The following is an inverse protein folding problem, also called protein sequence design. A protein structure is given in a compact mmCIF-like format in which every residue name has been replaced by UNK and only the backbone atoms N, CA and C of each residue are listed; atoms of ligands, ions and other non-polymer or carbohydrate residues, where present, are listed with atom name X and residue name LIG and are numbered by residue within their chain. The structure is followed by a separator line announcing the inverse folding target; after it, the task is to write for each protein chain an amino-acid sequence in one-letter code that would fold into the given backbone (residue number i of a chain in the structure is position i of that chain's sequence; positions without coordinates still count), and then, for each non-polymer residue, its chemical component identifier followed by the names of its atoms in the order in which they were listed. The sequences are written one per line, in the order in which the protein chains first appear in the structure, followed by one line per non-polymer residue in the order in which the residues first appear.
data_IF_825395139883
#
_entry.id   IF_825395139883
#
_cell.length_a   1.000
_cell.length_b   1.000
_cell.length_c   1.000
_cell.angle_alpha   90.00
_cell.angle_beta   90.00
_cell.angle_gamma   90.00
#
_symmetry.space_group_name_H-M   'P 1'
#
loop_
_entity.id
_entity.type
_entity.pdbx_description
1 polymer ?
#
# COMPACT_ATOMS: atom_id res chain seq x y z
N UNK A 1 -15.29 14.94 7.46
CA UNK A 1 -15.16 14.12 6.80
C UNK A 1 -14.89 12.63 7.26
N UNK A 2 -15.24 11.61 6.84
CA UNK A 2 -15.09 9.79 7.51
C UNK A 2 -13.80 9.11 7.45
N UNK A 3 -12.88 9.19 7.85
CA UNK A 3 -11.74 8.13 7.86
C UNK A 3 -11.55 6.84 7.17
N UNK A 4 -10.77 7.00 5.85
CA UNK A 4 -10.88 5.48 5.15
C UNK A 4 -9.90 4.65 5.78
N UNK A 5 -9.60 4.87 7.09
CA UNK A 5 -8.86 4.10 7.99
C UNK A 5 -9.10 4.33 9.15
N UNK A 6 -9.52 3.43 10.48
CA UNK A 6 -9.46 3.77 11.31
C UNK A 6 -8.82 2.00 12.59
N UNK A 7 -7.64 2.67 13.27
CA UNK A 7 -7.51 1.64 14.08
C UNK A 7 -7.65 1.95 15.79
N UNK A 8 -8.34 1.22 16.19
CA UNK A 8 -8.45 1.47 18.14
C UNK A 8 -8.20 0.30 19.14
N UNK A 9 -7.03 0.33 19.63
CA UNK A 9 -6.46 -0.37 20.08
C UNK A 9 -6.17 -1.49 19.48
N UNK A 10 -6.05 -1.65 18.15
CA UNK A 10 -6.06 -3.22 17.18
C UNK A 10 -4.49 -3.75 17.98
N UNK A 11 -4.79 -4.86 17.78
CA UNK A 11 -3.49 -5.74 18.21
C UNK A 11 -3.73 -7.15 17.86
N UNK A 12 -2.85 -8.15 17.50
CA UNK A 12 -2.24 -8.85 16.60
C UNK A 12 -1.27 -10.05 17.28
N UNK A 13 -1.23 -11.44 17.27
CA UNK A 13 -0.41 -11.99 17.58
C UNK A 13 -0.42 -13.09 17.05
N UNK A 14 0.80 -14.11 16.33
CA UNK A 14 0.98 -15.34 16.04
C UNK A 14 1.71 -15.81 17.09
N UNK A 15 1.12 -16.93 17.93
CA UNK A 15 1.28 -17.21 18.39
C UNK A 15 2.14 -16.93 19.74
N UNK A 16 3.17 -16.63 20.12
CA UNK A 16 3.77 -15.63 21.26
C UNK A 16 4.26 -14.92 20.92
N UNK A 17 4.58 -14.25 19.49
CA UNK A 17 4.74 -13.15 18.70
C UNK A 17 4.06 -12.28 18.87
N UNK A 18 3.96 -10.40 19.57
CA UNK A 18 3.23 -9.36 19.37
C UNK A 18 3.80 -9.07 18.28
N UNK A 19 2.49 -8.87 17.22
CA UNK A 19 2.74 -8.25 15.56
C UNK A 19 2.58 -6.79 15.81
N UNK A 20 1.60 -6.84 16.40
CA UNK A 20 0.51 -5.42 16.66
C UNK A 20 0.02 -5.24 17.91
N UNK A 21 0.67 -4.32 19.07
CA UNK A 21 0.00 -3.85 20.23
C UNK A 21 -0.78 -2.50 20.31
N UNK A 22 -2.06 -2.91 20.86
CA UNK A 22 -2.33 -0.75 20.82
C UNK A 22 -2.49 -0.20 20.23
N UNK A 23 -2.66 -0.53 19.16
CA UNK A 23 -1.99 0.47 17.37
C UNK A 23 -3.34 1.39 17.62
N UNK A 24 -3.21 2.51 17.35
CA UNK A 24 -4.18 3.73 17.32
C UNK A 24 -3.93 4.28 16.34
N UNK A 25 -4.67 4.91 15.25
CA UNK A 25 -4.12 5.50 13.85
C UNK A 25 -5.57 5.76 13.30
N UNK A 26 -5.50 7.08 12.38
CA UNK A 26 -6.21 7.31 11.57
C UNK A 26 -5.90 7.71 10.58
N UNK A 27 -6.57 7.34 8.91
CA UNK A 27 -5.90 8.15 7.82
C UNK A 27 -7.58 8.62 6.92
N UNK A 28 -7.39 10.10 6.74
CA UNK A 28 -8.35 10.32 6.14
C UNK A 28 -8.17 10.46 4.63
N UNK A 29 -9.35 10.93 3.92
CA UNK A 29 -9.16 10.88 2.70
C UNK A 29 -8.13 11.58 2.45
N UNK A 30 -7.85 11.43 0.85
CA UNK A 30 -6.92 12.55 -0.06
C UNK A 30 -5.27 12.45 0.42
N UNK A 31 -5.17 11.76 0.84
CA UNK A 31 -3.57 11.88 1.30
C UNK A 31 -2.93 10.25 1.02
N UNK A 32 -1.43 10.89 0.81
CA UNK A 32 -0.44 9.68 0.55
C UNK A 32 0.30 9.25 1.71
N UNK A 33 0.42 8.37 2.58
CA UNK A 33 0.87 8.10 3.61
C UNK A 33 1.95 7.16 3.92
N UNK A 34 3.11 7.08 4.30
CA UNK A 34 3.94 6.05 4.66
C UNK A 34 3.41 5.63 5.31
N UNK A 35 3.53 4.79 5.69
CA UNK A 35 3.17 3.33 6.57
C UNK A 35 5.12 3.27 6.59
N UNK A 36 5.81 3.46 7.83
CA UNK A 36 7.90 3.23 7.69
C UNK A 36 7.67 2.72 9.12
N UNK A 37 9.29 1.90 8.51
CA UNK A 37 9.26 0.83 9.64
C UNK A 37 10.19 -0.03 9.39
N UNK A 38 11.27 -0.69 10.13
CA UNK A 38 12.09 -1.64 10.23
C UNK A 38 11.51 -2.78 9.10
N UNK A 39 12.08 -4.07 9.03
CA UNK A 39 11.32 -5.23 8.57
C UNK A 39 11.22 -5.98 9.98
N UNK A 40 9.84 -6.26 9.95
CA UNK A 40 9.10 -6.84 11.10
C UNK A 40 8.74 -6.12 12.39
N UNK A 41 8.30 -4.89 11.85
CA UNK A 41 7.69 -4.10 12.59
C UNK A 41 6.24 -4.18 12.86
N UNK A 42 5.40 -4.67 11.54
CA UNK A 42 3.79 -4.67 11.93
C UNK A 42 3.36 -4.42 11.23
N UNK A 43 4.39 -3.78 9.80
CA UNK A 43 3.31 -3.01 8.79
C UNK A 43 2.13 -3.49 7.82
N UNK A 44 3.04 -4.96 6.90
CA UNK A 44 2.13 -6.28 6.68
C UNK A 44 1.22 -6.74 7.45
N UNK A 45 1.55 -7.03 8.50
CA UNK A 45 0.11 -7.18 9.73
C UNK A 45 -0.97 -6.50 9.65
N UNK A 46 -0.33 -5.03 9.55
CA UNK A 46 -1.44 -3.98 9.93
C UNK A 46 -1.98 -4.32 8.55
N UNK A 47 -1.59 -4.32 7.44
CA UNK A 47 -2.28 -3.58 5.59
C UNK A 47 -3.30 -5.32 5.76
N UNK A 48 -3.01 -6.19 6.45
CA UNK A 48 -3.55 -7.47 6.00
C UNK A 48 -4.67 -7.86 7.12
N UNK A 49 -4.62 -6.68 8.10
CA UNK A 49 -5.78 -6.35 8.94
C UNK A 49 -6.72 -5.71 8.14
N UNK A 50 -6.39 -4.89 7.38
CA UNK A 50 -6.80 -4.22 6.73
C UNK A 50 -7.73 -4.44 5.63
N UNK A 51 -7.43 -5.18 4.56
CA UNK A 51 -8.00 -6.06 3.81
C UNK A 51 -8.49 -6.97 4.59
N UNK A 52 -8.75 -7.60 5.84
CA UNK A 52 -9.98 -8.60 6.34
C UNK A 52 -8.81 -9.80 5.59
N UNK A 53 -7.72 -9.88 5.57
CA UNK A 53 -6.78 -11.32 5.49
C UNK A 53 -6.36 -11.61 6.55
N UNK A 54 -6.88 -10.87 7.74
CA UNK A 54 -6.54 -11.84 9.11
C UNK A 54 -7.50 -10.82 10.18
N UNK A 55 -7.82 -11.68 11.18
CA UNK A 55 -8.52 -10.90 12.51
C UNK A 55 -8.12 -10.53 13.51
N UNK A 56 -8.53 -9.47 14.35
CA UNK A 56 -7.83 -8.72 15.18
C UNK A 56 -7.58 -9.91 16.37
N UNK A 57 -6.80 -9.53 17.65
CA UNK A 57 -7.22 -10.47 18.35
C UNK A 57 -7.76 -9.54 19.75
N UNK A 58 -6.95 -8.06 19.52
CA UNK A 58 -8.20 -7.22 20.14
C UNK A 58 -8.31 -5.77 19.38
N UNK A 59 -9.15 -4.65 20.27
CA UNK A 59 -9.56 -3.86 19.39
C UNK A 59 -10.21 -3.72 18.14
N UNK A 60 -10.28 -2.73 17.56
CA UNK A 60 -11.15 -2.73 16.26
C UNK A 60 -10.11 -1.95 15.27
N UNK A 61 -10.31 -2.44 13.81
CA UNK A 61 -10.20 -1.73 12.44
C UNK A 61 -11.43 -1.72 11.60
N UNK A 62 -11.08 -0.02 11.26
CA UNK A 62 -12.33 -0.27 10.45
C UNK A 62 -11.70 0.72 8.89
N UNK A 63 -12.88 0.26 7.84
CA UNK A 63 -11.98 0.95 6.37
C UNK A 63 -13.68 1.27 6.29
N UNK A 64 -13.51 2.56 5.26
CA UNK A 64 -14.47 3.64 5.08
C UNK A 64 -16.01 3.47 6.59
N UNK A 65 -15.85 3.33 7.30
CA UNK A 65 -16.41 3.52 8.67
C UNK A 65 -17.05 2.11 9.20
N UNK A 66 -16.76 0.71 8.55
CA UNK A 66 -16.86 -0.96 8.52
C UNK A 66 -15.86 -1.57 9.03
N UNK A 67 -16.33 -2.43 9.95
CA UNK A 67 -15.10 -3.43 9.91
C UNK A 67 -15.22 -3.90 8.46
N UNK A 68 -13.84 -4.61 8.18
CA UNK A 68 -13.30 -5.58 7.13
C UNK A 68 -14.59 -6.62 6.79
N UNK A 69 -14.94 -6.27 5.69
CA UNK A 69 -16.10 -7.37 4.64
C UNK A 69 -15.91 -7.20 3.19
N UNK A 70 -17.20 -8.26 2.67
CA UNK A 70 -16.96 -8.20 1.18
C UNK A 70 -17.10 -6.63 0.69
N UNK A 71 -18.00 -5.67 1.47
CA UNK A 71 -18.11 -4.74 0.84
C UNK A 71 -16.95 -2.95 1.06
N UNK A 72 -15.86 -3.32 1.99
CA UNK A 72 -15.04 -2.82 2.01
C UNK A 72 -13.62 -3.29 1.47
N UNK A 73 -14.06 -4.64 1.14
CA UNK A 73 -12.97 -5.22 0.06
C UNK A 73 -13.20 -5.09 -1.41
N UNK A 74 -13.96 -4.09 -1.61
CA UNK A 74 -14.68 -3.40 -2.89
C UNK A 74 -14.10 -2.34 -2.78
N UNK A 75 -13.61 -1.43 -2.00
CA UNK A 75 -13.57 -0.03 -1.40
C UNK A 75 -11.89 -0.47 -1.38
N UNK A 76 -11.14 -1.11 -1.24
CA UNK A 76 -9.59 -1.19 -0.99
C UNK A 76 -9.19 -1.57 -2.41
N UNK A 77 -8.14 -0.94 -3.01
CA UNK A 77 -6.73 -2.04 -3.77
C UNK A 77 -5.89 -2.44 -2.78
N UNK A 78 -5.24 -3.59 -3.64
CA UNK A 78 -4.24 -4.33 -2.56
C UNK A 78 -3.03 -4.85 -3.57
N UNK A 79 -1.99 -3.87 -3.32
CA UNK A 79 -0.71 -4.89 -3.82
C UNK A 79 0.03 -5.15 -2.38
N UNK A 80 -0.16 -6.78 -2.49
CA UNK A 80 1.07 -7.50 -1.62
C UNK A 80 2.25 -7.54 -2.03
N UNK A 81 3.38 -7.61 -1.05
CA UNK A 81 4.77 -7.48 -1.07
C UNK A 81 5.38 -8.56 -2.36
N UNK A 82 4.11 -9.59 -2.46
CA UNK A 82 4.83 -10.79 -3.70
C UNK A 82 3.47 -10.60 -4.90
N UNK A 83 4.00 -11.10 -6.14
CA UNK A 83 3.24 -11.06 -6.85
C UNK A 83 2.26 -12.84 -6.58
N UNK A 84 1.04 -12.23 -6.58
CA UNK A 84 0.23 -13.69 -6.16
C UNK A 84 -0.82 -13.83 -7.14
N UNK A 85 -0.20 -13.19 -8.59
CA UNK A 85 -1.36 -13.36 -9.82
C UNK A 85 -0.84 -14.59 -10.18
N UNK A 86 -1.74 -15.23 -11.00
CA UNK A 86 -1.92 -16.70 -11.78
C UNK A 86 -1.24 -16.84 -13.11
N UNK A 87 -0.04 -17.60 -12.53
CA UNK A 87 0.95 -17.77 -13.54
C UNK A 87 0.48 -17.99 -14.59
N UNK A 88 -0.49 -18.90 -14.93
CA UNK A 88 -0.66 -19.67 -16.13
C UNK A 88 -1.34 -18.81 -17.38
N UNK A 89 -2.23 -17.47 -16.76
CA UNK A 89 -3.30 -16.42 -17.51
C UNK A 89 -2.15 -15.67 -17.98
N UNK A 90 -2.49 -15.06 -19.50
CA UNK A 90 -1.90 -14.01 -19.79
C UNK A 90 -2.46 -12.62 -19.27
N UNK A 91 -1.24 -11.58 -19.63
CA UNK A 91 -2.18 -10.31 -19.15
C UNK A 91 -3.49 -9.86 -19.70
N UNK A 92 -4.22 -10.19 -20.84
CA UNK A 92 -5.29 -9.58 -21.53
C UNK A 92 -6.45 -10.52 -20.72
N UNK A 93 -5.81 -12.13 -20.21
CA UNK A 93 -6.52 -12.58 -19.14
C UNK A 93 -7.26 -11.80 -18.13
N UNK A 94 -5.66 -11.62 -17.21
CA UNK A 94 -5.41 -10.96 -16.11
C UNK A 94 -6.83 -9.35 -15.84
N UNK A 95 -6.75 -8.75 -16.90
CA UNK A 95 -7.36 -7.23 -17.25
C UNK A 95 -8.42 -8.05 -17.07
N UNK A 96 -9.17 -9.38 -17.74
CA UNK A 96 -10.45 -9.33 -17.58
C UNK A 96 -10.71 -9.83 -16.69
N UNK A 97 -10.11 -10.72 -16.08
CA UNK A 97 -10.16 -11.39 -14.55
C UNK A 97 -11.08 -10.19 -12.98
N UNK A 98 -9.91 -9.08 -13.45
CA UNK A 98 -9.83 -7.83 -12.93
C UNK A 98 -11.08 -7.33 -13.25
N UNK A 99 -11.78 -6.86 -14.26
CA UNK A 99 -13.02 -6.07 -14.26
C UNK A 99 -14.21 -6.93 -14.73
N UNK A 100 -14.14 -8.12 -14.30
CA UNK A 100 -14.95 -9.12 -13.84
C UNK A 100 -15.69 -8.59 -12.69
N UNK A 101 -14.27 -9.08 -11.99
CA UNK A 101 -14.61 -9.36 -10.06
C UNK A 101 -14.63 -7.92 -9.34
N UNK A 102 -13.96 -6.94 -9.80
CA UNK A 102 -14.25 -5.36 -9.56
C UNK A 102 -14.76 -4.24 -10.57
N UNK A 103 -15.94 -4.14 -9.92
CA UNK A 103 -16.80 -2.90 -10.42
C UNK A 103 -16.08 -2.08 -10.66
N UNK A 104 -15.57 -1.33 -9.87
CA UNK A 104 -14.40 0.03 -9.99
C UNK A 104 -13.11 -0.06 -11.02
N UNK A 105 -13.43 -0.92 -11.86
CA UNK A 105 -11.72 -1.24 -12.50
C UNK A 105 -11.99 -0.53 -13.99
N UNK A 106 -10.99 0.42 -14.26
CA UNK A 106 -11.19 0.54 -15.15
C UNK A 106 -10.22 0.46 -16.34
N UNK A 107 -11.03 -0.45 -17.26
CA UNK A 107 -10.13 -0.86 -18.61
C UNK A 107 -9.32 -0.12 -19.21
N UNK A 108 -9.77 1.12 -19.46
CA UNK A 108 -8.75 2.00 -20.45
C UNK A 108 -7.97 2.55 -19.75
N UNK A 109 -7.43 2.97 -18.73
CA UNK A 109 -6.58 2.99 -17.43
C UNK A 109 -5.42 1.97 -17.77
N UNK A 110 -6.21 0.90 -17.83
CA UNK A 110 -5.06 -0.44 -17.81
C UNK A 110 -4.65 -0.50 -18.80
N UNK A 111 -4.99 -0.63 -20.00
CA UNK A 111 -4.83 -0.53 -21.46
C UNK A 111 -4.09 0.83 -21.58
N UNK A 112 -3.98 2.08 -21.30
CA UNK A 112 -3.38 3.03 -21.83
C UNK A 112 -2.08 2.63 -20.56
N UNK A 113 -1.92 2.11 -19.28
CA UNK A 113 -0.37 1.84 -18.61
C UNK A 113 -0.04 0.94 -19.26
N UNK A 114 -0.57 -0.59 -19.87
CA UNK A 114 0.45 -1.40 -20.06
C UNK A 114 0.85 -1.13 -21.74
N UNK A 115 0.45 -0.45 -22.65
CA UNK A 115 0.31 0.19 -24.08
C UNK A 115 1.57 1.08 -23.81
N UNK A 116 1.88 2.17 -22.90
CA UNK A 116 2.83 3.10 -22.54
C UNK A 116 4.19 2.08 -21.96
N UNK A 117 4.36 1.22 -21.07
CA UNK A 117 4.94 0.22 -20.89
C UNK A 117 5.99 -1.02 -22.10
N UNK A 118 4.92 -0.99 -23.51
CA UNK A 118 5.31 -1.87 -24.24
C UNK A 118 4.81 -3.82 -23.33
N UNK A 119 4.18 -3.79 -22.59
CA UNK A 119 4.09 -5.07 -21.68
C UNK A 119 3.16 -5.96 -22.90
N UNK A 120 3.62 -7.27 -22.59
CA UNK A 120 3.44 -8.59 -23.98
C UNK A 120 2.10 -8.79 -23.42
N UNK A 121 1.29 -8.25 -23.83
CA UNK A 121 -0.70 -8.63 -23.42
C UNK A 121 -1.23 -10.45 -23.53
N UNK A 122 -0.29 -10.77 -24.80
CA UNK A 122 -0.59 -12.68 -25.05
C UNK A 122 0.24 -13.45 -24.20
N UNK A 123 1.24 -12.69 -23.58
CA UNK A 123 2.19 -13.57 -23.12
C UNK A 123 1.81 -13.97 -21.82
N UNK A 124 2.02 -15.34 -21.12
CA UNK A 124 1.12 -15.53 -20.16
C UNK A 124 2.69 -15.30 -18.68
N UNK A 125 2.44 -14.48 -17.46
CA UNK A 125 2.61 -14.35 -16.27
C UNK A 125 4.09 -15.37 -16.35
N UNK A 126 4.02 -16.54 -16.44
CA UNK A 126 4.93 -17.80 -15.78
C UNK A 126 6.52 -17.37 -17.15
N UNK A 127 6.17 -16.67 -18.03
CA UNK A 127 7.37 -16.11 -19.25
C UNK A 127 7.79 -14.73 -19.22
N UNK A 128 6.97 -14.35 -18.37
CA UNK A 128 7.79 -12.75 -17.87
C UNK A 128 8.55 -12.49 -16.55
N UNK A 129 9.64 -11.74 -17.27
CA UNK A 129 10.81 -11.40 -15.85
C UNK A 129 9.48 -11.17 -14.47
N UNK A 130 10.87 -11.44 -13.64
CA UNK A 130 9.97 -10.75 -12.11
C UNK A 130 9.96 -9.31 -12.07
N UNK A 131 10.56 -8.69 -12.64
CA UNK A 131 10.20 -6.88 -12.93
C UNK A 131 8.94 -6.78 -13.79
N UNK A 132 9.16 -7.52 -14.87
CA UNK A 132 7.75 -7.38 -15.68
C UNK A 132 6.69 -7.58 -14.81
N UNK A 133 6.53 -8.93 -13.76
CA UNK A 133 5.08 -9.04 -13.69
C UNK A 133 4.77 -8.72 -12.15
N UNK A 134 5.49 -7.51 -11.71
CA UNK A 134 5.35 -6.90 -10.40
C UNK A 134 4.62 -5.69 -11.07
N UNK A 135 5.17 -4.97 -12.50
CA UNK A 135 4.94 -4.17 -13.49
C UNK A 135 3.51 -4.16 -13.51
N UNK A 136 3.08 -5.38 -14.27
CA UNK A 136 1.60 -5.73 -14.44
C UNK A 136 0.71 -5.80 -13.18
N UNK A 137 1.30 -6.33 -12.44
CA UNK A 137 0.06 -6.57 -10.57
C UNK A 137 0.04 -4.84 -10.30
N UNK A 138 1.08 -4.02 -10.49
CA UNK A 138 0.56 -2.51 -10.18
C UNK A 138 -0.16 -1.80 -10.75
N UNK A 139 -0.30 -2.23 -12.26
CA UNK A 139 -1.03 -1.64 -12.91
C UNK A 139 -2.36 -1.88 -13.01
N UNK A 140 -2.87 -3.72 -12.72
CA UNK A 140 -3.78 -3.82 -12.22
C UNK A 140 -4.44 -3.53 -11.04
N UNK A 141 -3.62 -3.12 -10.20
CA UNK A 141 -3.90 -2.55 -8.32
C UNK A 141 -4.11 -1.13 -8.43
N UNK A 142 -3.83 -0.32 -9.85
CA UNK A 142 -4.16 1.01 -9.93
C UNK A 142 -5.03 1.34 -11.20
N UNK A 143 -5.59 0.51 -11.74
CA UNK A 143 -6.66 0.39 -12.82
C UNK A 143 -7.79 0.77 -11.74
N UNK A 144 -7.84 0.32 -10.66
CA UNK A 144 -8.81 0.55 -9.77
C UNK A 144 -9.75 1.91 -8.87
N UNK A 145 -10.73 2.21 -9.14
CA UNK A 145 -11.08 3.47 -8.86
C UNK A 145 -11.33 3.30 -7.06
N UNK A 146 -10.10 2.62 -6.30
CA UNK A 146 -10.72 2.21 -4.92
C UNK A 146 -10.91 3.75 -4.18
N UNK A 147 -11.04 3.64 -2.91
CA UNK A 147 -11.11 4.82 -1.64
C UNK A 147 -9.95 4.47 -1.38
N UNK A 148 -9.37 3.48 -0.84
CA UNK A 148 -8.38 3.36 -0.37
C UNK A 148 -7.26 1.87 -0.96
N UNK A 149 -5.94 3.04 -0.90
CA UNK A 149 -4.92 1.58 -2.04
C UNK A 149 -4.00 0.90 -0.53
N UNK A 150 -3.43 0.28 -0.50
CA UNK A 150 -2.84 -0.52 0.52
C UNK A 150 -1.58 -1.10 -0.51
N UNK A 151 -0.71 -0.73 -0.24
CA UNK A 151 0.74 -0.64 -1.26
C UNK A 151 1.75 -0.99 -0.08
N UNK A 152 2.10 -2.58 -0.45
CA UNK A 152 2.92 -3.38 0.58
C UNK A 152 4.18 -3.47 -0.34
N UNK A 153 5.15 -2.66 0.52
CA UNK A 153 6.64 -2.62 -0.72
C UNK A 153 6.83 -2.64 -2.11
N UNK A 154 6.07 -1.72 -2.57
CA UNK A 154 6.22 -1.80 -3.99
C UNK A 154 7.46 -1.58 -4.80
N UNK A 155 8.26 -0.72 -3.76
CA UNK A 155 9.45 -0.50 -4.47
C UNK A 155 10.58 -1.27 -3.52
N UNK A 156 10.39 -2.38 -3.27
CA UNK A 156 10.85 -3.27 -2.49
C UNK A 156 11.76 -4.01 -3.66
N UNK A 157 13.08 -4.48 -3.61
CA UNK A 157 13.79 -5.13 -4.38
C UNK A 157 13.82 -4.95 -6.03
N UNK A 158 13.20 -3.77 -6.21
CA UNK A 158 13.22 -3.25 -7.93
C UNK A 158 14.82 -2.14 -8.12
N UNK A 159 15.25 -2.10 -9.22
CA UNK A 159 16.55 -0.87 -9.50
C UNK A 159 15.87 0.45 -9.31
N UNK A 160 16.55 1.26 -9.57
CA UNK A 160 16.29 2.66 -8.76
C UNK A 160 15.44 3.09 -10.50
N UNK A 161 15.45 3.22 -11.63
CA UNK A 161 14.77 3.59 -12.32
C UNK A 161 13.25 3.01 -13.08
N UNK A 162 13.39 2.05 -11.94
CA UNK A 162 11.69 0.94 -11.89
C UNK A 162 11.47 1.42 -10.59
N UNK A 163 12.05 1.96 -9.44
CA UNK A 163 11.16 2.65 -8.56
C UNK A 163 10.69 4.14 -8.48
N UNK A 164 11.42 4.90 -9.47
CA UNK A 164 10.63 6.30 -10.02
C UNK A 164 9.62 5.83 -10.89
N UNK A 165 9.35 5.45 -11.95
CA UNK A 165 8.19 4.93 -12.35
C UNK A 165 7.02 4.42 -11.87
N UNK A 166 7.53 3.21 -10.53
CA UNK A 166 6.20 2.99 -9.61
C UNK A 166 5.28 3.96 -9.28
N UNK A 167 6.44 4.84 -8.57
CA UNK A 167 6.49 6.39 -7.74
C UNK A 167 5.01 6.79 -8.43
N UNK A 168 5.88 7.19 -9.88
CA UNK A 168 5.38 8.22 -10.82
C UNK A 168 3.68 7.59 -11.18
N UNK A 169 3.70 6.12 -11.39
CA UNK A 169 2.49 5.66 -11.53
C UNK A 169 1.39 5.39 -10.67
N UNK A 170 2.08 5.36 -8.97
CA UNK A 170 1.04 5.59 -8.06
C UNK A 170 0.57 6.53 -8.05
N UNK A 171 1.24 8.09 -8.11
CA UNK A 171 0.79 8.96 -7.86
C UNK A 171 -0.07 9.93 -9.17
N UNK A 172 0.23 9.92 -9.96
CA UNK A 172 -0.63 9.97 -11.33
C UNK A 172 -1.71 9.49 -11.71
N UNK A 173 -2.08 8.01 -10.70
CA UNK A 173 -3.38 7.28 -11.23
C UNK A 173 -4.10 6.50 -9.94
N UNK A 174 -3.94 7.43 -8.99
CA UNK A 174 -4.98 7.28 -7.70
C UNK A 174 -6.12 8.38 -7.73
N UNK A 175 -7.08 7.84 -7.01
CA UNK A 175 -8.09 9.22 -7.14
C UNK A 175 -7.74 9.87 -6.24
N UNK A 176 -7.87 11.48 -6.63
CA UNK A 176 -7.70 12.42 -5.42
C UNK A 176 -8.04 12.52 -3.76
N UNK A 177 -9.43 12.01 -4.48
CA UNK A 177 -10.41 11.83 -3.06
C UNK A 177 -10.15 10.31 -2.21
N UNK A 178 -9.26 9.20 -2.66
CA UNK A 178 -8.95 8.34 -2.19
C UNK A 178 -7.72 8.66 -1.52
N UNK A 179 -7.35 8.04 0.03
CA UNK A 179 -6.43 7.38 0.51
C UNK A 179 -5.34 6.36 -0.30
N UNK A 180 -3.50 6.65 -0.11
CA UNK A 180 -2.59 5.92 -0.73
C UNK A 180 -1.83 5.36 0.35
N UNK A 181 -1.65 4.40 1.01
CA UNK A 181 -0.98 3.79 2.46
C UNK A 181 -0.07 2.95 1.37
N UNK A 182 1.80 3.46 1.74
CA UNK A 182 2.87 2.93 0.76
C UNK A 182 3.48 2.75 2.16
N UNK A 183 3.29 1.05 2.46
CA UNK A 183 4.54 0.72 3.38
C UNK A 183 5.96 0.25 2.76
N UNK A 184 6.76 0.96 3.41
CA UNK A 184 8.34 0.79 2.84
C UNK A 184 9.56 0.91 4.11
N UNK A 185 10.56 0.68 4.10
CA UNK A 185 11.43 0.68 5.11
C UNK A 185 12.98 1.71 3.79
N UNK A 186 12.25 1.93 2.56
CA UNK A 186 12.92 3.01 1.88
C UNK A 186 12.85 4.48 1.52
N UNK A 187 13.02 5.21 2.55
CA UNK A 187 12.05 6.14 3.19
C UNK A 187 12.63 7.01 2.27
N UNK A 188 13.85 7.36 1.86
CA UNK A 188 14.79 8.33 1.27
C UNK A 188 13.77 8.31 -0.33
N UNK A 189 13.36 7.03 -0.74
CA UNK A 189 12.64 7.53 -2.44
C UNK A 189 11.32 7.56 -2.32
N UNK A 190 10.84 7.43 -1.12
CA UNK A 190 9.00 7.54 -1.23
C UNK A 190 8.71 9.16 -0.50
N UNK A 191 9.85 9.89 0.81
CA UNK A 191 9.45 11.08 1.30
C UNK A 191 9.16 12.02 0.42
N UNK A 192 9.41 12.63 -0.59
CA UNK A 192 9.01 13.56 -1.46
C UNK A 192 7.46 13.31 -2.22
N UNK A 193 7.10 12.13 -2.03
CA UNK A 193 5.36 11.77 -2.51
C UNK A 193 4.63 11.70 -1.47
N UNK A 194 4.90 11.60 -0.06
CA UNK A 194 4.18 11.58 1.19
C UNK A 194 4.00 13.12 1.60
N UNK A 195 2.17 13.00 2.29
CA UNK A 195 1.83 14.34 2.81
C UNK A 195 2.08 13.44 4.52
N UNK A 196 2.13 12.60 4.47
CA UNK A 196 1.96 12.10 6.13
C UNK A 196 2.85 10.67 6.29
N UNK A 197 3.29 10.38 7.46
CA UNK A 197 4.14 9.87 7.69
C UNK A 197 3.31 8.75 8.99
N UNK A 198 3.56 7.47 9.38
CA UNK A 198 3.36 6.72 10.37
C UNK A 198 4.50 5.85 10.60
N UNK A 199 5.33 5.91 11.95
CA UNK A 199 6.57 5.53 11.53
C UNK A 199 5.58 3.98 12.87
N UNK A 200 6.21 2.75 12.44
CA UNK A 200 5.77 1.75 13.30
C UNK A 200 7.15 0.90 13.90
N UNK A 201 6.83 0.46 15.06
CA UNK A 201 8.27 0.00 15.48
C UNK A 201 7.46 -0.88 16.79
N UNK A 202 8.08 -2.33 16.62
CA UNK A 202 8.14 -3.68 17.76
C UNK A 202 6.24 -3.24 17.69
N UNK A 203 5.37 -3.54 16.79
CA UNK A 203 4.01 -3.90 17.07
C UNK A 203 3.11 -2.77 17.21
N UNK A 204 3.88 -1.25 17.38
CA UNK A 204 3.15 -0.10 17.68
C UNK A 204 3.43 1.33 16.97
N UNK A 205 2.11 2.43 17.45
CA UNK A 205 2.64 3.42 16.27
C UNK A 205 3.58 4.27 17.45
N UNK A 206 4.61 4.55 17.13
CA UNK A 206 5.47 5.67 17.28
C UNK A 206 5.20 6.92 17.38
N UNK A 207 5.22 7.36 15.68
CA UNK A 207 4.70 8.86 15.74
C UNK A 207 3.58 8.93 14.82
N UNK A 208 2.57 9.59 14.59
CA UNK A 208 1.87 9.71 12.81
C UNK A 208 2.16 11.50 12.70
N UNK A 209 2.22 11.79 12.14
CA UNK A 209 2.57 13.40 11.37
C UNK A 209 2.50 13.36 10.26
N UNK A 210 2.38 14.68 9.99
CA UNK A 210 2.03 15.61 8.37
C UNK A 210 4.07 15.40 7.97
N UNK A 211 4.32 15.22 6.87
CA UNK A 211 5.58 15.55 6.29
C UNK A 211 6.08 17.14 6.45
N UNK A 212 5.54 18.09 6.13
CA UNK A 212 5.72 19.47 6.27
C UNK A 212 5.49 19.53 8.01
N UNK A 213 4.81 19.34 8.71
CA UNK A 213 5.07 18.84 10.12
C UNK A 213 6.17 18.41 10.75
N UNK A 214 6.49 17.84 10.50
CA UNK A 214 8.32 17.65 10.56
C UNK A 214 9.27 18.15 9.72
N UNK A 215 9.12 18.97 8.77
CA UNK A 215 9.87 20.13 8.90
C UNK A 215 9.94 20.95 9.64
N UNK A 216 9.08 21.61 9.50
CA UNK A 216 8.83 22.47 10.71
C UNK A 216 9.49 22.55 11.90
N UNK A 217 8.66 21.43 12.66
CA UNK A 217 8.98 21.46 14.29
C UNK A 217 10.63 21.00 14.46
N UNK A 218 10.94 20.01 13.38
CA UNK A 218 12.19 19.46 13.39
C UNK A 218 13.08 19.63 12.70
N UNK A 219 12.95 20.75 11.60
CA UNK A 219 14.11 20.94 11.07
C UNK A 219 14.58 20.35 10.54
N UNK A 220 13.86 18.66 10.43
CA UNK A 220 14.72 17.18 9.30
C UNK A 220 13.97 16.76 7.76
N UNK A 221 14.08 16.33 7.33
CA UNK A 221 13.68 15.28 6.63
C UNK A 221 13.12 14.20 6.94
N UNK A 222 11.96 13.52 6.80
CA UNK A 222 11.47 12.24 7.06
C UNK A 222 12.34 11.08 7.50
N UNK A 223 13.16 10.78 6.32
CA UNK A 223 14.59 9.82 6.48
C UNK A 223 15.23 10.45 7.45
N UNK A 224 16.12 11.93 7.88
CA UNK A 224 16.42 12.04 8.84
C UNK A 224 15.86 11.40 10.57
N UNK A 225 14.26 12.44 10.73
CA UNK A 225 14.01 11.96 11.93
C UNK A 225 13.74 10.17 11.91
N UNK A 226 13.33 9.81 11.36
CA UNK A 226 13.61 8.20 11.24
C UNK A 226 14.75 7.12 11.71
N UNK A 227 16.31 7.84 11.16
CA UNK A 227 17.00 7.15 11.74
C UNK A 227 17.34 7.93 12.92
N UNK A 228 16.72 8.66 13.19
CA UNK A 228 17.28 9.50 14.79
C UNK A 228 16.21 8.36 16.04
N UNK A 229 14.81 8.02 15.39
CA UNK A 229 14.06 7.60 16.35
C UNK A 229 14.46 5.85 16.46
N UNK A 230 14.67 5.37 15.31
CA UNK A 230 15.11 4.07 15.37
C UNK A 230 16.34 3.45 15.91
N UNK A 231 17.47 5.08 15.86
CA UNK A 231 18.88 4.72 16.39
C UNK A 231 19.73 4.08 15.06
N UNK A 232 19.26 4.10 13.53
CA UNK A 232 20.02 3.42 13.14
C UNK A 232 21.50 4.30 12.24
#
# INVERSE_FOLDING_TARGET
MTAVLECKGLSKRYGSLQALEDVNLTIEPGRVVGLLGPNGSGKTTLIKLANGLLTPDGGEILVCGKAPCAETKAAVSYLPDKVHLPEWMTVAQLMELYAEFYADFDRERCADMIGRLNLPEKQRLSQLSKGTKEKVQLILVMSRRAKLYLLDEPIGGVDPATRDYILDTIIRNYDPEAAVVISTHLISDVENVLDEVIFVNGGKVVLQSGVDEIREKHGKSVDALFREVFKC
#
